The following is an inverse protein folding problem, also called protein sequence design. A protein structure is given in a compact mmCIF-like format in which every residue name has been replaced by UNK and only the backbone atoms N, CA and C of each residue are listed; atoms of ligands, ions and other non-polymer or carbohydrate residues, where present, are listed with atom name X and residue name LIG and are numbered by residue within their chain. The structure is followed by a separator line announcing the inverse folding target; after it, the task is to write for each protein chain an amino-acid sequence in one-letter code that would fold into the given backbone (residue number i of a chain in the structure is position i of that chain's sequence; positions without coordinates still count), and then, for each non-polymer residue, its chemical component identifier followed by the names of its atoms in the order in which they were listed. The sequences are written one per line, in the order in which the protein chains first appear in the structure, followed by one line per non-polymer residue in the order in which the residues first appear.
data_IF_867053344849
#
_entry.id   IF_867053344849
#
_cell.length_a   1.000
_cell.length_b   1.000
_cell.length_c   1.000
_cell.angle_alpha   90.00
_cell.angle_beta   90.00
_cell.angle_gamma   90.00
#
_symmetry.space_group_name_H-M   'P 1'
#
loop_
_entity.id
_entity.type
_entity.pdbx_description
1 polymer ?
#
# COMPACT_ATOMS: atom_id res chain seq x y z
N UNK A 1 -16.61 13.97 3.23
CA UNK A 1 -16.64 14.04 2.15
C UNK A 1 -14.87 13.38 2.30
N UNK A 2 -13.92 14.01 3.52
CA UNK A 2 -12.68 13.27 3.33
C UNK A 2 -12.61 12.36 3.58
N UNK A 3 -13.42 11.17 4.64
CA UNK A 3 -13.07 9.99 5.30
C UNK A 3 -13.48 9.32 3.52
N UNK A 4 -14.28 9.52 2.49
CA UNK A 4 -14.56 8.30 1.64
C UNK A 4 -13.29 8.70 0.92
N UNK A 5 -12.76 9.60 0.49
CA UNK A 5 -11.46 10.12 -0.03
C UNK A 5 -10.44 9.30 0.72
N UNK A 6 -10.12 9.47 1.57
CA UNK A 6 -9.29 8.61 2.59
C UNK A 6 -9.56 6.92 2.49
N UNK A 7 -10.49 6.33 2.20
CA UNK A 7 -11.24 5.34 2.22
C UNK A 7 -10.88 4.70 0.19
N UNK A 8 -11.33 5.41 -0.41
CA UNK A 8 -10.74 5.33 -1.58
C UNK A 8 -9.27 5.30 -2.31
N UNK A 9 -8.26 6.06 -1.51
CA UNK A 9 -6.79 5.54 -1.72
C UNK A 9 -6.46 4.54 -0.61
N UNK A 10 -7.41 4.14 0.44
CA UNK A 10 -6.29 3.12 1.30
C UNK A 10 -6.82 1.56 0.53
N UNK A 11 -8.04 1.94 -0.32
CA UNK A 11 -8.86 0.81 -1.38
C UNK A 11 -7.69 0.70 -2.43
N UNK A 12 -7.46 1.84 -2.76
CA UNK A 12 -6.24 1.92 -4.41
C UNK A 12 -5.20 0.80 -3.65
N UNK A 13 -4.77 1.38 -2.80
CA UNK A 13 -3.18 0.52 -2.26
C UNK A 13 -3.52 -0.55 -1.50
N UNK A 14 -4.28 -0.63 -1.26
CA UNK A 14 -4.73 -2.72 -1.07
C UNK A 14 -4.74 -3.43 -2.06
N UNK A 15 -5.55 -2.88 -3.34
CA UNK A 15 -5.78 -3.25 -4.38
C UNK A 15 -4.29 -3.22 -5.50
N UNK A 16 -3.19 -2.83 -5.05
CA UNK A 16 -1.79 -3.08 -5.40
C UNK A 16 -0.72 -3.90 -4.34
N UNK A 17 -1.39 -4.60 -3.20
CA UNK A 17 -1.09 -5.95 -3.07
C UNK A 17 -1.02 -7.10 -3.91
N UNK A 18 0.02 -7.53 -4.22
CA UNK A 18 0.08 -8.60 -4.99
C UNK A 18 1.08 -9.56 -4.38
N UNK A 19 0.58 -10.91 -4.16
CA UNK A 19 1.67 -12.29 -3.87
C UNK A 19 2.39 -12.92 -5.07
N UNK A 20 3.67 -12.88 -5.20
CA UNK A 20 4.71 -13.06 -6.05
C UNK A 20 5.56 -13.53 -5.66
N UNK A 21 6.27 -14.78 -6.14
CA UNK A 21 7.57 -14.98 -5.57
C UNK A 21 7.98 -15.65 -3.68
N UNK A 22 7.00 -16.18 -4.02
CA UNK A 22 6.67 -16.41 -2.06
C UNK A 22 6.45 -15.19 -1.05
N UNK A 23 6.56 -14.21 -1.92
CA UNK A 23 6.27 -12.58 -0.92
C UNK A 23 5.36 -11.62 -1.28
N UNK A 24 4.62 -10.90 -0.76
CA UNK A 24 3.55 -9.87 -0.99
C UNK A 24 4.58 -8.64 -1.26
N UNK A 25 4.00 -8.01 -2.22
CA UNK A 25 4.56 -6.50 -2.95
C UNK A 25 3.68 -5.85 -3.39
N UNK A 26 3.98 -4.25 -2.37
CA UNK A 26 3.28 -3.18 -3.08
C UNK A 26 3.54 -2.95 -4.41
N UNK A 27 2.72 -2.62 -5.19
CA UNK A 27 3.33 -2.97 -6.71
C UNK A 27 2.91 -1.28 -7.27
N UNK A 28 2.97 -0.39 -6.23
CA UNK A 28 2.72 1.09 -6.18
C UNK A 28 4.24 1.37 -5.43
N UNK A 29 4.72 2.51 -6.51
CA UNK A 29 6.25 3.25 -5.95
C UNK A 29 5.53 3.86 -4.73
N UNK A 30 6.36 4.97 -4.64
CA UNK A 30 6.07 5.96 -3.52
C UNK A 30 6.03 6.93 -4.39
N UNK A 31 6.76 7.25 -5.67
CA UNK A 31 6.86 8.53 -6.37
C UNK A 31 5.30 8.55 -6.86
N UNK A 32 4.79 7.55 -7.53
CA UNK A 32 3.57 7.16 -8.23
C UNK A 32 2.46 7.13 -7.01
N UNK A 33 2.46 6.88 -5.73
CA UNK A 33 1.48 7.12 -4.92
C UNK A 33 1.10 8.69 -4.63
N UNK A 34 2.60 9.13 -4.43
CA UNK A 34 2.48 10.72 -4.28
C UNK A 34 1.46 11.61 -5.80
N UNK A 35 2.04 10.98 -6.76
CA UNK A 35 1.66 11.82 -7.92
C UNK A 35 0.17 11.59 -7.95
N UNK A 36 -0.51 10.16 -7.50
CA UNK A 36 -2.05 10.23 -7.00
C UNK A 36 -2.58 10.74 -5.99
N UNK A 37 -1.99 11.55 -5.57
CA UNK A 37 -1.95 12.65 -4.16
C UNK A 37 -2.19 11.37 -2.84
N UNK A 38 -1.63 10.24 -2.97
CA UNK A 38 -1.55 9.46 -1.72
C UNK A 38 -0.44 10.12 -0.65
N UNK A 39 -0.91 10.55 0.77
CA UNK A 39 -0.29 10.89 1.53
C UNK A 39 0.78 10.03 2.10
N UNK A 40 1.86 10.05 2.11
CA UNK A 40 3.49 9.74 2.44
C UNK A 40 3.11 8.66 3.54
N UNK A 41 2.56 9.33 4.68
CA UNK A 41 2.23 8.76 5.58
C UNK A 41 1.49 7.50 5.52
N UNK A 42 0.66 7.48 4.43
CA UNK A 42 -0.13 6.31 3.88
C UNK A 42 0.42 5.21 3.28
N UNK A 43 0.84 5.34 2.85
CA UNK A 43 1.53 4.72 1.96
C UNK A 43 2.71 3.95 2.80
N UNK A 44 3.62 4.55 3.45
CA UNK A 44 4.85 4.16 4.46
C UNK A 44 4.18 3.08 5.54
N UNK A 45 2.45 3.45 5.95
CA UNK A 45 1.37 2.43 6.72
C UNK A 45 1.71 1.08 5.88
N UNK A 46 1.25 1.63 4.63
CA UNK A 46 0.82 0.48 3.65
C UNK A 46 2.34 -0.80 3.69
N UNK A 47 3.20 0.28 3.19
CA UNK A 47 4.98 -0.71 2.84
C UNK A 47 4.65 -1.47 4.22
N UNK A 48 4.64 -0.86 5.49
CA UNK A 48 4.78 -1.32 6.65
C UNK A 48 4.00 -2.93 7.12
N UNK A 49 2.96 -2.69 6.43
CA UNK A 49 1.76 -3.73 6.70
C UNK A 49 2.45 -5.22 5.61
N UNK A 50 2.70 -4.79 4.74
CA UNK A 50 3.37 -5.24 3.56
C UNK A 50 5.18 -6.46 3.95
N UNK A 51 5.74 -5.65 4.90
CA UNK A 51 6.93 -6.31 5.55
C UNK A 51 6.15 -7.13 6.27
N UNK A 52 5.67 -6.98 7.21
CA UNK A 52 5.19 -7.45 8.50
C UNK A 52 4.69 -8.73 8.12
N UNK A 53 4.18 -8.69 6.54
CA UNK A 53 2.92 -9.97 6.39
C UNK A 53 3.83 -10.91 5.94
N UNK A 54 5.39 -10.31 5.13
CA UNK A 54 6.38 -11.08 4.67
C UNK A 54 7.06 -11.44 5.89
N UNK A 55 7.10 -11.22 7.09
CA UNK A 55 8.02 -11.41 7.94
C UNK A 55 6.85 -12.95 9.21
N UNK A 56 5.74 -13.54 8.38
CA UNK A 56 4.89 -14.05 9.15
C UNK A 56 4.75 -15.41 7.94
N UNK A 57 5.48 -15.01 6.59
CA UNK A 57 5.59 -16.03 5.91
C UNK A 57 6.74 -17.07 5.24
N UNK A 58 7.98 -16.22 6.10
CA UNK A 58 9.63 -16.67 5.72
C UNK A 58 9.84 -17.96 7.46
#
# INVERSE_FOLDING_TARGET
MLSRIQSDKEMMLLNQIWFKDGNFVLGLSRNDAMDLGIPEEMYDRFLNYVNKANEYIK
#
